data_IF_505791387283
#
_entry.id   IF_505791387283
#
_cell.length_a   1.000
_cell.length_b   1.000
_cell.length_c   1.000
_cell.angle_alpha   90.00
_cell.angle_beta   90.00
_cell.angle_gamma   90.00
#
_symmetry.space_group_name_H-M   'P 1'
#
loop_
_entity.id
_entity.type
_entity.pdbx_description
1 polymer ?
#
# COMPACT_ATOMS: atom_id res chain seq x y z
N UNK A 1 -38.56 -39.33 12.15
CA UNK A 1 -37.50 -38.53 11.52
C UNK A 1 -37.68 -37.02 11.55
N UNK A 2 -37.21 -36.43 12.19
CA UNK A 2 -36.93 -35.42 12.39
C UNK A 2 -36.76 -34.01 11.44
N UNK A 3 -37.38 -34.46 10.23
CA UNK A 3 -37.00 -33.71 8.43
C UNK A 3 -37.08 -32.18 8.40
N UNK A 4 -38.17 -31.57 9.85
CA UNK A 4 -38.30 -30.27 9.76
C UNK A 4 -36.89 -29.80 10.14
N UNK A 5 -36.35 -30.35 11.25
CA UNK A 5 -35.23 -29.66 12.38
C UNK A 5 -34.46 -29.54 11.29
N UNK A 6 -33.92 -30.79 10.47
CA UNK A 6 -32.67 -30.73 9.25
C UNK A 6 -32.93 -29.64 8.61
N UNK A 7 -34.24 -29.50 7.87
CA UNK A 7 -34.55 -28.44 6.72
C UNK A 7 -34.51 -26.99 7.61
N UNK A 8 -34.67 -26.73 8.89
CA UNK A 8 -34.22 -25.44 9.12
C UNK A 8 -32.70 -25.09 9.52
N UNK A 9 -32.11 -26.41 10.29
CA UNK A 9 -30.52 -26.17 10.10
C UNK A 9 -29.70 -25.83 8.51
N UNK A 10 -30.36 -26.35 7.63
CA UNK A 10 -29.95 -26.27 6.21
C UNK A 10 -30.36 -24.81 6.06
N UNK A 11 -31.60 -24.04 6.15
CA UNK A 11 -31.70 -22.76 5.81
C UNK A 11 -31.22 -21.73 6.73
N UNK A 12 -30.49 -22.30 8.00
CA UNK A 12 -29.85 -21.08 8.48
C UNK A 12 -28.80 -21.50 8.14
N UNK A 13 -27.94 -22.34 7.73
CA UNK A 13 -26.48 -22.35 7.45
C UNK A 13 -26.36 -21.86 5.83
N UNK A 14 -27.60 -21.58 5.63
CA UNK A 14 -27.30 -21.02 3.79
C UNK A 14 -27.33 -19.83 4.26
N UNK A 15 -28.39 -19.40 4.89
CA UNK A 15 -28.52 -17.84 5.09
C UNK A 15 -27.10 -17.31 5.59
N UNK A 16 -26.47 -18.09 6.30
CA UNK A 16 -24.71 -17.72 7.15
C UNK A 16 -23.73 -17.72 5.84
N UNK A 17 -24.27 -18.58 4.95
CA UNK A 17 -22.69 -18.33 4.22
C UNK A 17 -23.25 -17.44 3.41
N UNK A 18 -24.59 -17.16 2.91
CA UNK A 18 -24.86 -16.05 2.04
C UNK A 18 -24.21 -14.63 2.53
N UNK A 19 -24.65 -14.68 3.59
CA UNK A 19 -24.12 -13.24 4.42
C UNK A 19 -22.29 -13.18 4.67
N UNK A 20 -21.77 -14.28 5.01
CA UNK A 20 -20.27 -14.28 4.62
C UNK A 20 -20.00 -13.95 3.01
N UNK A 21 -20.75 -14.76 2.16
CA UNK A 21 -20.19 -14.52 1.29
C UNK A 21 -20.24 -12.40 0.45
N UNK A 22 -21.83 -11.96 1.01
CA UNK A 22 -21.86 -10.39 0.69
C UNK A 22 -20.50 -9.84 1.49
N UNK A 23 -20.43 -10.21 2.46
CA UNK A 23 -19.27 -9.60 3.44
C UNK A 23 -17.67 -9.92 2.75
N UNK A 24 -17.50 -10.85 2.24
CA UNK A 24 -16.36 -10.86 1.61
C UNK A 24 -16.38 -10.44 0.00
N UNK A 25 -17.39 -10.23 -0.46
CA UNK A 25 -17.75 -9.28 -1.90
C UNK A 25 -17.39 -8.05 -1.68
N UNK A 26 -18.04 -7.50 -0.58
CA UNK A 26 -17.93 -6.04 -0.20
C UNK A 26 -16.47 -6.16 0.32
N UNK A 27 -15.75 -6.62 0.77
CA UNK A 27 -14.30 -6.69 1.30
C UNK A 27 -13.45 -6.66 -0.14
N UNK A 28 -13.99 -7.20 -1.05
CA UNK A 28 -12.80 -7.92 -1.80
C UNK A 28 -13.00 -6.48 -3.27
N UNK A 29 -14.17 -5.71 -3.14
CA UNK A 29 -14.56 -4.35 -3.54
C UNK A 29 -13.99 -3.04 -3.04
N UNK A 30 -13.92 -3.06 -1.52
CA UNK A 30 -13.35 -2.04 -0.45
C UNK A 30 -11.74 -2.06 -0.99
N UNK A 31 -10.77 -3.53 -1.12
CA UNK A 31 -9.86 -3.51 -1.77
C UNK A 31 -9.24 -3.41 -2.89
N UNK A 32 -9.72 -3.30 -3.78
CA UNK A 32 -9.16 -3.42 -5.27
C UNK A 32 -9.62 -1.54 -5.25
N UNK A 33 -10.50 -0.79 -4.64
CA UNK A 33 -10.84 0.56 -4.80
C UNK A 33 -9.23 1.25 -4.38
N UNK A 34 -8.65 0.16 -3.03
CA UNK A 34 -7.61 0.78 -2.23
C UNK A 34 -6.34 0.68 -3.19
N UNK A 35 -6.23 -0.44 -4.04
CA UNK A 35 -5.52 -0.69 -5.08
C UNK A 35 -5.26 0.07 -6.03
N UNK A 36 -6.30 0.49 -6.84
CA UNK A 36 -6.55 1.30 -7.35
C UNK A 36 -6.07 3.26 -7.18
N UNK A 37 -6.74 3.44 -6.17
CA UNK A 37 -6.14 4.27 -5.47
C UNK A 37 -4.71 4.40 -5.58
N UNK A 38 -4.21 3.36 -4.58
CA UNK A 38 -2.55 3.24 -4.77
C UNK A 38 -1.51 3.43 -6.32
N UNK A 39 -2.07 2.95 -6.86
CA UNK A 39 -1.34 2.66 -8.10
C UNK A 39 -1.53 3.92 -8.92
N UNK A 40 -3.13 4.18 -9.09
CA UNK A 40 -3.23 6.15 -9.22
C UNK A 40 -1.92 6.94 -8.94
N UNK A 41 -1.78 6.73 -7.49
CA UNK A 41 -0.96 8.05 -6.91
C UNK A 41 0.18 7.47 -7.41
N UNK A 42 0.55 6.08 -7.22
CA UNK A 42 2.53 6.03 -7.71
C UNK A 42 2.36 6.66 -9.56
N UNK A 43 1.86 6.17 -10.35
CA UNK A 43 1.49 6.52 -11.54
C UNK A 43 1.31 7.84 -11.65
N UNK A 44 0.88 8.86 -10.63
CA UNK A 44 1.07 10.29 -10.45
C UNK A 44 2.36 10.88 -10.96
N UNK A 45 3.39 9.70 -9.63
CA UNK A 45 4.55 10.74 -9.18
C UNK A 45 5.45 9.67 -10.45
N UNK A 46 4.90 8.97 -11.59
CA UNK A 46 5.72 8.51 -12.38
C UNK A 46 6.22 7.61 -12.07
N UNK A 47 6.07 6.42 -10.85
CA UNK A 47 6.65 5.49 -10.42
C UNK A 47 5.75 4.43 -10.78
N UNK A 48 6.36 3.30 -11.48
CA UNK A 48 5.42 1.41 -11.48
C UNK A 48 5.54 1.18 -9.73
N UNK A 49 4.72 0.23 -9.49
CA UNK A 49 4.92 -0.69 -7.75
C UNK A 49 6.23 -1.32 -7.86
N UNK A 50 6.38 -2.11 -8.99
CA UNK A 50 7.35 -2.46 -9.47
C UNK A 50 8.94 -1.87 -8.98
N UNK A 51 8.81 -1.20 -9.46
CA UNK A 51 10.31 0.20 -9.54
C UNK A 51 10.32 0.90 -8.12
N UNK A 52 9.20 0.89 -7.36
CA UNK A 52 9.22 1.73 -6.47
C UNK A 52 10.34 2.20 -5.14
N UNK A 53 11.17 0.06 -5.26
CA UNK A 53 12.11 -0.15 -4.31
C UNK A 53 13.34 0.85 -4.73
N UNK A 54 13.64 1.05 -6.06
CA UNK A 54 14.71 0.84 -6.53
C UNK A 54 14.45 2.61 -7.13
N UNK A 55 13.38 3.36 -7.13
CA UNK A 55 12.99 5.36 -6.84
C UNK A 55 13.71 5.38 -5.73
N UNK A 56 13.42 4.43 -3.92
CA UNK A 56 13.49 5.34 -2.91
C UNK A 56 15.01 4.52 -3.01
N UNK A 57 15.48 4.06 -3.28
CA UNK A 57 17.23 3.42 -3.21
C UNK A 57 18.23 4.56 -4.20
N UNK A 58 17.64 5.08 -5.46
CA UNK A 58 17.99 6.40 -6.59
C UNK A 58 17.86 7.13 -5.48
N UNK A 59 16.97 7.78 -5.52
CA UNK A 59 16.77 9.09 -4.17
C UNK A 59 17.55 9.29 -3.32
N UNK A 60 17.51 7.95 -2.11
CA UNK A 60 18.78 8.00 -1.18
C UNK A 60 20.11 8.29 -1.79
N UNK A 61 21.10 7.65 -2.86
CA UNK A 61 21.81 7.73 -3.33
C UNK A 61 22.20 9.10 -3.62
N UNK A 62 21.12 10.24 -4.49
CA UNK A 62 21.47 11.30 -4.72
C UNK A 62 21.01 12.05 -3.62
N UNK A 63 20.31 12.46 -2.50
CA UNK A 63 20.21 12.75 -1.32
C UNK A 63 22.03 13.01 -0.69
N UNK A 64 22.32 12.07 -0.60
CA UNK A 64 23.67 11.54 0.30
C UNK A 64 24.64 12.32 -0.76
N UNK A 65 24.73 11.53 -1.86
CA UNK A 65 26.10 12.96 -3.42
C UNK A 65 25.76 13.96 -2.93
N UNK A 66 24.44 14.73 -2.99
CA UNK A 66 24.04 16.40 -2.90
C UNK A 66 24.41 16.87 -1.90
N UNK A 67 24.29 15.86 -0.42
CA UNK A 67 24.92 16.62 0.52
C UNK A 67 26.44 16.23 0.58
N UNK A 68 26.90 15.54 0.52
CA UNK A 68 28.55 15.29 0.26
C UNK A 68 28.66 16.90 -0.76
N UNK A 69 28.67 16.81 -1.85
CA UNK A 69 28.47 18.11 -2.39
C UNK A 69 28.58 19.42 -1.91
N UNK A 70 27.60 19.43 -1.30
CA UNK A 70 26.96 20.65 -0.68
C UNK A 70 28.21 21.11 0.17
N UNK A 71 28.62 19.88 1.17
CA UNK A 71 29.57 20.43 2.35
C UNK A 71 31.08 20.24 1.94
N UNK A 72 31.36 20.08 0.26
CA UNK A 72 32.46 20.10 0.26
C UNK A 72 32.66 21.75 -0.35
N UNK A 73 31.64 22.15 -1.50
CA UNK A 73 31.50 23.44 -1.69
C UNK A 73 31.05 24.54 -0.15
N UNK A 74 31.28 23.77 0.49
CA UNK A 74 30.93 24.91 2.00
C UNK A 74 32.38 24.99 1.92
N UNK A 75 32.84 26.67 2.14
CA UNK A 75 34.60 27.08 2.57
C UNK A 75 34.38 27.22 3.98
N UNK A 76 35.11 25.73 4.76
CA UNK A 76 34.77 25.62 6.09
C UNK A 76 36.05 26.81 6.27
N UNK A 77 37.21 27.21 5.81
CA UNK A 77 37.78 27.74 6.18
C UNK A 77 37.57 29.47 6.62
N UNK A 78 36.19 29.91 6.14
CA UNK A 78 35.88 30.90 6.35
C UNK A 78 34.48 30.92 7.67
N UNK A 79 34.21 30.02 7.94
CA UNK A 79 33.30 28.99 9.23
C UNK A 79 34.34 29.13 10.53
N UNK A 80 35.51 29.01 10.43
CA UNK A 80 36.47 28.51 11.79
C UNK A 80 36.94 29.88 12.11
N UNK A 81 36.44 31.08 11.88
CA UNK A 81 37.38 32.73 12.51
C UNK A 81 36.13 32.52 13.44
N UNK A 82 36.05 32.46 14.36
CA UNK A 82 35.75 32.94 15.42
C UNK A 82 37.22 32.50 16.95
#
# INVERSE_FOLDING_TARGET
>A
MDYEKELNSLKENLEKAKNLKYKAEARLEQLNQQEEEIIRELASLGIKPDELESEINKLTLDIDRLFKEANELLPKDLLEKK
#
